data_IF_884746758055
#
_entry.id   IF_884746758055
#
_cell.length_a   1.000
_cell.length_b   1.000
_cell.length_c   1.000
_cell.angle_alpha   90.00
_cell.angle_beta   90.00
_cell.angle_gamma   90.00
#
_symmetry.space_group_name_H-M   'P 1'
#
loop_
_entity.id
_entity.type
_entity.pdbx_description
1 polymer ?
#
# COMPACT_ATOMS: atom_id res chain seq x y z
N UNK A 1 0.38 9.08 -6.70
CA UNK A 1 1.27 8.42 -6.11
C UNK A 1 1.46 8.42 -7.91
N UNK A 2 2.96 8.91 -8.64
CA UNK A 2 3.34 8.82 -9.61
C UNK A 2 4.36 7.79 -10.19
N UNK A 3 4.09 6.69 -10.86
CA UNK A 3 5.03 6.07 -11.62
C UNK A 3 5.69 6.47 -12.81
N UNK A 4 7.22 6.64 -12.41
CA UNK A 4 7.79 7.75 -13.89
C UNK A 4 9.09 6.46 -14.12
N UNK A 5 8.73 5.25 -13.81
CA UNK A 5 9.14 3.48 -14.42
C UNK A 5 9.12 3.47 -16.02
N UNK A 6 9.74 3.21 -16.83
CA UNK A 6 9.48 2.58 -17.84
C UNK A 6 9.25 1.56 -18.09
N UNK A 7 9.23 0.51 -16.93
CA UNK A 7 8.60 -0.84 -17.02
C UNK A 7 7.38 -1.10 -16.39
N UNK A 8 6.45 -1.96 -16.51
CA UNK A 8 5.13 -2.31 -16.00
C UNK A 8 5.52 -2.22 -14.58
N UNK A 9 4.13 -2.70 -13.76
CA UNK A 9 4.61 -3.14 -12.23
C UNK A 9 3.09 -3.98 -11.51
N UNK A 10 3.17 -5.11 -11.37
CA UNK A 10 1.99 -6.10 -11.57
C UNK A 10 1.49 -6.18 -10.00
N UNK A 11 0.23 -6.52 -9.88
CA UNK A 11 -0.19 -6.78 -8.71
C UNK A 11 -0.30 -5.77 -7.30
N UNK A 12 -0.11 -4.38 -7.45
CA UNK A 12 0.08 -3.33 -6.93
C UNK A 12 -1.02 -2.99 -6.01
N UNK A 13 -0.34 -2.94 -4.64
CA UNK A 13 -1.75 -2.83 -3.53
C UNK A 13 -1.27 -1.97 -3.45
N UNK A 14 -2.04 -0.71 -2.95
CA UNK A 14 -1.68 0.53 -1.68
C UNK A 14 -2.95 1.02 -1.09
N UNK A 15 -2.65 1.12 0.04
CA UNK A 15 -3.18 1.62 1.57
C UNK A 15 -2.82 2.60 1.86
N UNK A 16 -3.72 2.96 2.77
CA UNK A 16 -3.12 4.57 3.78
C UNK A 16 -3.05 4.01 4.80
N UNK A 17 -1.37 4.53 5.60
CA UNK A 17 -1.50 4.70 7.01
C UNK A 17 -1.34 5.89 7.41
N UNK A 18 -0.95 5.64 9.05
CA UNK A 18 -0.46 6.94 9.93
C UNK A 18 1.47 7.29 9.59
N UNK A 19 1.22 8.78 9.44
CA UNK A 19 2.65 8.89 9.74
C UNK A 19 3.64 8.77 10.58
N UNK A 20 3.06 8.44 11.97
CA UNK A 20 3.14 8.24 12.84
C UNK A 20 3.22 6.17 12.98
N UNK A 21 2.76 6.20 12.10
CA UNK A 21 3.40 4.54 12.60
C UNK A 21 4.86 3.73 12.35
N UNK A 22 5.05 2.81 12.70
CA UNK A 22 6.53 2.21 12.25
C UNK A 22 6.80 2.66 11.28
N UNK A 23 7.87 1.72 10.73
CA UNK A 23 8.67 1.64 9.96
C UNK A 23 8.54 -0.02 9.27
N UNK A 24 8.79 -0.41 10.32
CA UNK A 24 8.71 -2.09 9.77
C UNK A 24 7.08 -2.49 9.97
N UNK A 25 6.81 -3.20 8.67
CA UNK A 25 5.87 -3.45 8.48
C UNK A 25 4.79 -4.20 9.75
N UNK A 26 5.15 -5.03 10.28
CA UNK A 26 4.99 -5.92 11.32
C UNK A 26 4.19 -5.05 12.73
N UNK A 27 4.99 -3.76 12.46
CA UNK A 27 4.32 -3.04 14.15
C UNK A 27 3.45 -1.86 13.39
N UNK A 28 3.32 -1.96 11.83
CA UNK A 28 2.50 -1.10 11.39
C UNK A 28 1.24 -1.24 11.70
N UNK A 29 0.97 -0.09 12.77
CA UNK A 29 -1.05 -0.32 12.97
C UNK A 29 -1.68 0.56 11.32
N UNK A 30 -2.20 -0.12 10.77
CA UNK A 30 -2.97 0.56 9.62
C UNK A 30 -4.16 0.62 10.80
N UNK A 31 -4.46 1.70 9.41
CA UNK A 31 -5.76 2.88 10.60
C UNK A 31 -6.74 2.23 9.59
N UNK A 32 -7.55 1.08 9.67
CA UNK A 32 -8.64 0.30 9.89
C UNK A 32 -9.65 0.67 10.81
N UNK A 33 -10.07 1.47 10.62
CA UNK A 33 -11.10 1.27 12.08
C UNK A 33 -11.63 0.36 12.16
N UNK A 34 -11.79 -0.18 13.85
CA UNK A 34 -12.28 -0.85 14.65
C UNK A 34 -13.24 -2.41 13.46
N UNK A 35 -12.56 -3.06 13.53
CA UNK A 35 -13.72 -4.17 12.73
C UNK A 35 -13.80 -4.17 11.92
N UNK A 36 -13.43 -5.49 10.54
CA UNK A 36 -13.81 -5.74 9.73
C UNK A 36 -13.74 -5.08 8.48
N UNK A 37 -13.13 -5.00 7.35
CA UNK A 37 -12.70 -4.34 6.18
C UNK A 37 -13.37 -5.05 5.43
N UNK A 38 -14.98 -4.51 5.55
CA UNK A 38 -16.13 -4.40 5.23
C UNK A 38 -17.15 -3.36 4.72
N UNK A 39 -16.50 -2.33 4.87
CA UNK A 39 -17.17 -0.98 4.45
C UNK A 39 -16.30 0.55 4.03
N UNK A 40 -15.26 0.43 4.31
CA UNK A 40 -14.56 1.91 4.31
C UNK A 40 -13.57 1.17 2.25
N UNK A 41 -14.43 1.10 0.75
CA UNK A 41 -14.24 0.84 0.26
C UNK A 41 -13.32 1.86 -0.28
N UNK A 42 -12.51 2.93 0.14
CA UNK A 42 -11.96 3.95 -0.26
C UNK A 42 -10.33 4.11 0.47
N UNK A 43 -9.95 3.53 1.67
CA UNK A 43 -8.24 3.41 2.05
C UNK A 43 -7.56 2.88 1.86
N UNK A 44 -7.60 1.96 0.31
CA UNK A 44 -6.93 1.20 -0.07
C UNK A 44 -7.30 0.76 -1.47
N UNK A 45 -6.46 0.58 -2.49
CA UNK A 45 -6.24 0.32 -3.98
C UNK A 45 -5.53 -0.82 -4.58
N UNK A 46 -6.35 -1.74 -5.26
CA UNK A 46 -5.26 -3.07 -5.60
C UNK A 46 -5.63 -2.69 -7.42
N UNK A 47 -4.66 -3.04 -8.08
CA UNK A 47 -4.44 -2.91 -9.56
C UNK A 47 -3.34 -4.05 -9.71
N UNK A 48 -4.18 -4.94 -10.98
CA UNK A 48 -3.55 -5.80 -10.87
C UNK A 48 -2.29 -5.87 -11.85
N UNK A 49 -2.52 -4.32 -13.28
CA UNK A 49 -1.29 -3.85 -13.64
C UNK A 49 -1.70 -2.58 -13.36
N UNK A 50 -0.36 -1.82 -13.10
CA UNK A 50 0.13 -0.46 -13.57
C UNK A 50 1.08 -0.86 -14.57
N UNK A 51 0.36 0.00 -15.88
CA UNK A 51 1.61 0.16 -17.21
C UNK A 51 2.59 1.25 -16.92
N UNK A 52 3.59 1.21 -17.55
CA UNK A 52 4.81 2.36 -17.77
C UNK A 52 4.43 3.84 -18.23
N UNK A 53 4.57 4.34 -17.64
CA UNK A 53 4.59 5.86 -17.89
C UNK A 53 3.95 6.83 -16.85
N UNK A 54 3.60 8.23 -16.77
CA UNK A 54 3.01 8.83 -15.85
C UNK A 54 1.59 8.80 -15.49
N UNK A 55 0.98 7.85 -13.88
CA UNK A 55 -0.32 7.43 -13.93
C UNK A 55 -0.72 8.20 -12.82
N UNK A 56 -1.73 8.67 -12.69
CA UNK A 56 -1.34 9.58 -11.73
C UNK A 56 -2.76 8.67 -10.53
N UNK A 57 -1.82 7.87 -9.47
CA UNK A 57 -3.43 7.24 -8.62
C UNK A 57 -3.77 7.99 -7.44
N UNK A 58 -4.82 8.15 -7.04
CA UNK A 58 -4.97 8.83 -5.92
C UNK A 58 -6.39 7.65 -5.17
N UNK A 59 -6.25 7.35 -3.94
CA UNK A 59 -6.57 6.68 -2.89
C UNK A 59 -7.49 7.95 -1.83
N UNK A 60 -8.42 7.92 -1.30
CA UNK A 60 -8.64 7.95 -0.70
C UNK A 60 -8.34 8.36 1.28
N UNK A 61 -8.13 9.52 1.81
CA UNK A 61 -7.57 9.46 3.08
C UNK A 61 -8.48 10.42 4.05
N UNK A 62 -8.40 9.51 5.62
CA UNK A 62 -9.57 9.69 6.37
C UNK A 62 -9.24 11.12 7.15
N UNK A 63 -8.89 12.30 6.20
CA UNK A 63 -9.07 13.38 7.13
C UNK A 63 -7.83 14.40 6.85
N UNK A 64 -8.21 15.44 7.74
CA UNK A 64 -7.53 16.36 7.94
C UNK A 64 -5.80 16.30 8.52
N UNK A 65 -5.04 16.97 8.74
CA UNK A 65 -3.86 17.32 9.13
C UNK A 65 -3.81 18.11 10.34
N UNK A 66 -4.35 18.29 11.30
CA UNK A 66 -4.60 19.06 12.45
C UNK A 66 -4.37 18.03 13.60
N UNK A 67 -3.59 18.47 13.92
CA UNK A 67 -2.71 17.74 14.84
C UNK A 67 -1.18 16.99 14.46
N UNK A 68 -0.65 17.34 13.21
CA UNK A 68 0.40 16.77 12.89
C UNK A 68 0.62 15.62 12.65
N UNK A 69 -0.06 14.68 12.50
CA UNK A 69 -0.70 13.37 11.47
C UNK A 69 -0.61 12.70 10.06
N UNK A 70 -0.52 12.42 9.47
CA UNK A 70 -0.58 12.48 8.35
C UNK A 70 -1.20 11.56 7.72
N UNK A 71 -2.13 10.93 6.93
CA UNK A 71 -2.72 9.98 5.68
C UNK A 71 -1.74 9.93 4.96
N UNK A 72 -0.29 8.68 4.45
CA UNK A 72 0.70 8.65 3.85
C UNK A 72 0.36 7.08 3.15
N UNK A 73 0.37 7.07 1.55
CA UNK A 73 0.22 5.72 1.41
C UNK A 73 1.81 5.01 1.18
N UNK A 74 1.15 3.59 1.28
CA UNK A 74 2.30 2.53 1.52
C UNK A 74 2.21 1.37 0.23
N UNK A 75 3.29 0.90 0.09
CA UNK A 75 2.66 -0.02 -1.51
C UNK A 75 3.20 -0.99 -1.62
N UNK A 76 2.05 -2.36 -2.10
CA UNK A 76 3.23 -3.57 -2.35
C UNK A 76 2.99 -3.85 -3.91
N UNK A 77 3.97 -4.14 -4.15
CA UNK A 77 3.87 -4.65 -5.65
C UNK A 77 4.95 -5.44 -6.20
N UNK A 78 4.98 -6.15 -7.48
CA UNK A 78 5.85 -7.21 -8.12
C UNK A 78 6.37 -6.48 -8.98
N UNK A 79 7.79 -5.86 -9.48
CA UNK A 79 8.41 -5.73 -10.75
C UNK A 79 8.51 -6.27 -11.60
N UNK A 80 8.76 -6.69 -12.72
CA UNK A 80 8.87 -7.27 -14.30
C UNK A 80 9.58 -8.44 -14.08
N UNK A 81 10.07 -8.79 -12.83
CA UNK A 81 11.67 -10.11 -12.87
C UNK A 81 10.55 -10.75 -11.84
N UNK A 82 9.24 -10.48 -11.23
CA UNK A 82 8.37 -11.29 -10.37
C UNK A 82 8.58 -10.66 -8.80
N UNK A 83 10.08 -10.24 -8.72
CA UNK A 83 10.45 -9.50 -7.37
C UNK A 83 8.97 -8.67 -6.20
N UNK A 84 9.35 -9.01 -5.22
CA UNK A 84 8.08 -8.74 -4.41
C UNK A 84 8.60 -7.38 -3.74
N UNK A 85 8.08 -6.17 -3.92
CA UNK A 85 8.89 -5.10 -3.13
C UNK A 85 7.67 -4.47 -2.52
N UNK A 86 8.12 -3.68 -0.99
CA UNK A 86 7.68 -2.71 -0.47
C UNK A 86 7.93 -1.54 -0.08
N UNK A 87 6.89 -0.19 -0.36
CA UNK A 87 7.67 0.93 -0.33
C UNK A 87 6.72 1.77 0.72
N UNK A 88 7.91 1.84 1.94
CA UNK A 88 7.32 2.46 3.21
C UNK A 88 6.73 4.06 3.20
N UNK A 89 6.08 3.92 4.01
CA UNK A 89 5.86 5.67 4.01
C UNK A 89 6.94 7.07 4.13
N UNK A 90 7.84 6.41 4.95
CA UNK A 90 9.28 7.31 4.58
C UNK A 90 9.85 7.14 3.12
N UNK A 91 9.21 6.07 1.73
CA UNK A 91 9.80 6.00 0.81
C UNK A 91 10.83 5.35 0.28
N UNK A 92 11.11 4.64 1.85
CA UNK A 92 12.07 3.19 1.72
C UNK A 92 11.68 1.83 0.68
N UNK A 93 12.62 1.63 -0.09
CA UNK A 93 11.88 0.34 -0.58
C UNK A 93 12.74 -0.79 -0.33
N UNK A 94 11.89 -1.96 0.06
CA UNK A 94 12.46 -3.05 0.80
C UNK A 94 11.88 -4.35 0.02
N UNK A 95 12.46 -4.93 -0.38
CA UNK A 95 12.27 -6.79 -0.75
C UNK A 95 11.35 -7.72 -0.18
N UNK A 96 9.89 -7.76 -0.30
CA UNK A 96 8.94 -8.81 0.07
C UNK A 96 8.71 -9.62 -0.74
N UNK A 97 9.21 -10.33 -1.22
CA UNK A 97 8.50 -11.58 -2.06
C UNK A 97 6.97 -12.34 -1.98
N UNK A 98 6.48 -12.61 -0.59
CA UNK A 98 5.96 -13.17 -0.53
C UNK A 98 4.53 -12.07 0.46
N UNK A 99 4.86 -11.18 0.12
CA UNK A 99 3.84 -9.55 0.54
C UNK A 99 2.32 -10.44 1.01
N UNK A 100 2.07 -11.02 -0.17
CA UNK A 100 0.74 -11.50 -0.55
C UNK A 100 -0.03 -12.62 0.68
N UNK A 101 1.36 -13.22 1.33
CA UNK A 101 1.11 -14.41 2.28
C UNK A 101 1.30 -13.38 3.78
N UNK A 102 2.15 -12.39 3.68
CA UNK A 102 2.05 -11.48 4.98
C UNK A 102 0.58 -10.93 5.13
N UNK A 103 0.05 -10.19 3.85
CA UNK A 103 -1.26 -9.82 3.78
C UNK A 103 -2.20 -10.95 4.81
N UNK A 104 -2.17 -11.85 4.56
CA UNK A 104 -3.18 -12.69 4.91
C UNK A 104 -2.72 -13.09 6.72
N UNK A 105 -1.02 -13.12 6.45
CA UNK A 105 -1.27 -13.14 7.91
C UNK A 105 -1.82 -12.16 9.08
N UNK A 106 -1.63 -10.66 9.01
CA UNK A 106 -1.62 -9.31 9.52
C UNK A 106 -3.51 -9.64 9.45
N UNK A 107 -4.06 -10.19 8.55
CA UNK A 107 -5.69 -9.98 8.28
C UNK A 107 -6.31 -8.61 7.60
N UNK A 108 -5.20 -8.25 6.97
CA UNK A 108 -5.11 -7.13 5.85
C UNK A 108 -6.01 -7.75 3.98
N UNK A 109 -6.14 -6.83 3.78
CA UNK A 109 -7.51 -6.86 2.51
C UNK A 109 -6.18 -8.48 1.42
N UNK A 110 -6.24 -9.03 1.08
CA UNK A 110 -5.56 -9.78 -0.02
C UNK A 110 -6.62 -9.20 -1.45
N UNK A 111 -6.06 -8.84 -2.34
CA UNK A 111 -6.70 -8.80 -3.54
C UNK A 111 -7.42 -9.80 -4.47
N UNK A 112 -6.37 -10.79 -4.27
CA UNK A 112 -7.05 -12.34 -4.81
C UNK A 112 -7.93 -13.10 -4.33
N UNK A 113 -8.47 -13.03 -2.96
CA UNK A 113 -9.53 -13.59 -2.56
C UNK A 113 -11.08 -12.54 -1.82
#
# INVERSE_FOLDING_TARGET
MNNNSELPIFEVLIFIISSKSSEEIETTNFIFGNGSIGANAGYYKYFRLIPPGLQEIKVNSGGSAMGGERSVPVIFFKDTSGNGWYRNHNGKLISKDNYLEYLREVGLPNPIY
#
